data_IF_477370305890
#
_entry.id   IF_477370305890
#
_cell.length_a   1.000
_cell.length_b   1.000
_cell.length_c   1.000
_cell.angle_alpha   90.00
_cell.angle_beta   90.00
_cell.angle_gamma   90.00
#
_symmetry.space_group_name_H-M   'P 1'
#
loop_
_entity.id
_entity.type
_entity.pdbx_description
1 polymer ?
#
# COMPACT_ATOMS: atom_id res chain seq x y z
N UNK A 1 -14.82 26.53 -52.90
CA UNK A 1 -14.92 24.73 -53.37
C UNK A 1 -13.90 23.68 -53.02
N UNK A 2 -14.03 23.08 -52.57
CA UNK A 2 -12.92 21.83 -52.11
C UNK A 2 -12.56 21.44 -50.58
N UNK A 3 -13.34 20.36 -50.68
CA UNK A 3 -12.94 19.86 -48.83
C UNK A 3 -11.39 19.27 -49.56
N UNK A 4 -10.66 18.76 -48.03
CA UNK A 4 -10.00 17.75 -48.25
C UNK A 4 -9.81 17.28 -46.66
N UNK A 5 -10.35 16.34 -46.62
CA UNK A 5 -9.95 14.90 -45.87
C UNK A 5 -9.01 14.55 -45.41
N UNK A 6 -8.88 14.41 -44.21
CA UNK A 6 -7.42 14.21 -44.36
C UNK A 6 -7.61 12.84 -42.81
N UNK A 7 -7.20 11.40 -42.73
CA UNK A 7 -7.40 10.23 -42.39
C UNK A 7 -6.66 10.33 -41.03
N UNK A 8 -6.64 9.44 -39.89
CA UNK A 8 -5.66 8.78 -39.02
C UNK A 8 -5.02 9.98 -38.59
N UNK A 9 -5.11 9.79 -36.85
CA UNK A 9 -3.89 9.71 -36.48
C UNK A 9 -4.06 9.54 -35.02
N UNK A 10 -3.61 8.42 -34.50
CA UNK A 10 -2.91 8.29 -33.37
C UNK A 10 -4.10 8.48 -31.72
N UNK A 11 -4.06 7.35 -31.31
CA UNK A 11 -4.24 7.27 -29.82
C UNK A 11 -3.10 7.14 -28.93
N UNK A 12 -2.55 8.24 -28.45
CA UNK A 12 -1.85 8.07 -28.44
C UNK A 12 -2.03 8.06 -26.41
N UNK A 13 -2.35 6.44 -26.11
CA UNK A 13 -2.48 6.36 -24.33
C UNK A 13 -1.11 6.79 -24.16
N UNK A 14 -1.17 8.36 -22.97
CA UNK A 14 -0.17 8.43 -22.29
C UNK A 14 -0.59 7.69 -20.94
N UNK A 15 1.01 6.83 -20.84
CA UNK A 15 1.68 6.29 -19.71
C UNK A 15 1.76 7.82 -19.02
N UNK A 16 1.06 7.58 -17.86
CA UNK A 16 1.19 8.54 -16.88
C UNK A 16 2.47 7.63 -15.46
N UNK A 17 3.56 8.26 -16.13
CA UNK A 17 4.57 7.78 -15.01
C UNK A 17 4.21 8.10 -13.99
N UNK A 18 3.84 7.84 -12.56
CA UNK A 18 3.70 8.60 -11.41
C UNK A 18 4.73 7.96 -10.82
N UNK A 19 5.72 8.62 -10.10
CA UNK A 19 6.78 8.41 -9.46
C UNK A 19 6.23 8.23 -7.58
N UNK A 20 5.97 6.98 -7.59
CA UNK A 20 5.66 6.75 -6.35
C UNK A 20 6.75 7.07 -5.15
N UNK A 21 5.79 7.58 -4.60
CA UNK A 21 6.43 8.32 -2.60
C UNK A 21 7.42 7.32 -1.95
N UNK A 22 8.64 7.59 -1.41
CA UNK A 22 9.72 6.59 -0.51
C UNK A 22 9.33 7.08 0.83
N UNK A 23 9.54 6.15 1.68
CA UNK A 23 9.23 6.31 2.41
C UNK A 23 10.42 6.05 4.16
N UNK A 24 11.21 6.76 4.74
CA UNK A 24 11.78 5.69 6.11
C UNK A 24 11.19 5.68 6.91
N UNK A 25 11.10 4.57 6.76
CA UNK A 25 9.70 3.92 8.09
C UNK A 25 10.91 3.38 9.35
N UNK A 26 10.64 3.85 10.42
CA UNK A 26 11.43 3.52 11.60
C UNK A 26 10.45 3.03 12.58
N UNK A 27 9.35 2.83 12.67
CA UNK A 27 8.34 2.10 13.68
C UNK A 27 6.99 1.90 13.31
N UNK A 28 6.18 0.47 13.51
CA UNK A 28 4.93 0.43 12.91
C UNK A 28 4.29 1.03 14.39
N UNK A 29 3.23 1.44 14.93
CA UNK A 29 2.31 1.83 15.61
C UNK A 29 1.12 1.14 15.34
N UNK A 30 0.15 0.12 16.14
CA UNK A 30 -0.98 -0.30 15.86
C UNK A 30 -1.84 -0.07 16.60
N UNK A 31 -3.11 0.84 15.78
CA UNK A 31 -3.83 1.56 17.20
C UNK A 31 -5.74 0.30 16.70
N UNK A 32 -5.72 0.55 18.01
CA UNK A 32 -7.29 -0.06 17.64
C UNK A 32 -7.39 -1.09 18.48
N UNK A 33 -8.03 -2.00 18.41
CA UNK A 33 -8.34 -3.61 18.93
C UNK A 33 -7.01 -4.40 18.13
N UNK A 34 -6.10 -4.73 18.85
CA UNK A 34 -5.32 -6.09 18.47
C UNK A 34 -4.80 -6.81 19.64
N UNK A 35 -5.73 -8.31 19.18
CA UNK A 35 -5.56 -9.08 20.14
C UNK A 35 -3.67 -9.87 20.09
N UNK A 36 -3.11 -9.88 19.64
CA UNK A 36 -1.82 -9.87 18.92
C UNK A 36 -1.10 -9.48 20.10
N UNK A 37 -0.03 -9.90 20.71
CA UNK A 37 1.27 -9.42 21.59
C UNK A 37 1.56 -8.37 20.67
N UNK A 38 2.42 -7.41 21.76
CA UNK A 38 3.19 -6.14 20.86
C UNK A 38 4.34 -6.41 20.24
N UNK A 39 5.23 -7.72 20.93
CA UNK A 39 6.12 -8.83 20.55
C UNK A 39 6.02 -9.28 19.09
N UNK A 40 4.74 -9.85 19.14
CA UNK A 40 4.28 -10.61 17.61
C UNK A 40 3.82 -9.46 16.90
N UNK A 41 3.71 -8.39 16.93
CA UNK A 41 3.18 -7.59 16.26
C UNK A 41 4.41 -6.62 15.06
N UNK A 42 5.13 -6.27 16.44
CA UNK A 42 6.20 -5.41 16.31
C UNK A 42 6.83 -7.20 15.30
N UNK A 43 7.31 -8.30 15.58
CA UNK A 43 8.22 -9.22 14.69
C UNK A 43 7.63 -9.29 13.47
N UNK A 44 6.13 -9.48 13.46
CA UNK A 44 5.70 -9.58 11.69
C UNK A 44 5.80 -8.17 11.20
N UNK A 45 6.01 -7.19 11.53
CA UNK A 45 6.46 -5.67 10.92
C UNK A 45 7.76 -5.29 10.71
N UNK A 46 8.88 -5.44 11.49
CA UNK A 46 10.07 -5.70 11.38
C UNK A 46 10.52 -5.89 9.68
N UNK A 47 9.93 -6.64 9.19
CA UNK A 47 10.37 -6.78 7.57
C UNK A 47 9.84 -5.64 6.72
N UNK A 48 9.40 -4.36 7.44
CA UNK A 48 8.57 -3.63 6.62
C UNK A 48 9.39 -2.43 7.34
N UNK A 49 10.14 -2.31 7.89
CA UNK A 49 10.94 -1.46 8.83
C UNK A 49 12.21 -1.04 7.51
N UNK A 50 12.49 0.20 7.55
CA UNK A 50 14.00 0.71 7.22
C UNK A 50 14.16 1.74 5.97
N UNK A 51 14.56 2.28 5.08
CA UNK A 51 14.73 3.67 4.15
C UNK A 51 13.94 2.76 2.48
N UNK A 52 13.69 3.64 1.75
CA UNK A 52 13.22 3.44 0.55
C UNK A 52 11.96 2.69 0.59
N UNK A 53 11.08 2.71 1.52
CA UNK A 53 9.58 1.77 1.43
C UNK A 53 8.54 2.61 0.79
N UNK A 54 7.92 2.02 -0.13
CA UNK A 54 7.36 2.42 -0.89
C UNK A 54 5.41 2.71 -0.47
N UNK A 55 4.03 3.18 -1.08
CA UNK A 55 3.23 2.90 -0.62
C UNK A 55 2.69 1.57 -0.56
N UNK A 56 2.74 0.85 -1.47
CA UNK A 56 2.74 -0.33 -1.59
C UNK A 56 3.34 -1.44 -0.54
N UNK A 57 4.51 -1.08 -0.28
CA UNK A 57 5.33 -1.87 0.71
C UNK A 57 4.50 -1.66 2.18
N UNK A 58 3.82 -0.41 2.49
CA UNK A 58 3.20 0.04 3.67
C UNK A 58 2.10 -0.53 3.92
N UNK A 59 1.44 -0.67 2.25
CA UNK A 59 -0.17 -1.65 2.39
C UNK A 59 0.03 -2.88 2.13
N UNK A 60 0.98 -3.58 1.95
CA UNK A 60 1.69 -5.27 2.07
C UNK A 60 1.98 -5.47 4.07
N UNK A 61 2.54 -4.56 4.96
CA UNK A 61 2.66 -4.99 6.00
C UNK A 61 1.39 -4.46 6.43
N UNK A 62 0.48 -3.97 6.13
CA UNK A 62 -1.18 -4.16 6.80
C UNK A 62 -2.06 -5.29 5.77
N UNK A 63 -1.68 -5.67 5.20
CA UNK A 63 -2.43 -7.16 4.78
C UNK A 63 -2.08 -8.16 5.13
N UNK A 64 -0.24 -8.32 5.77
CA UNK A 64 0.14 -9.61 6.18
C UNK A 64 -0.36 -9.63 7.43
N UNK A 65 -0.49 -8.36 8.40
CA UNK A 65 -0.75 -8.38 9.77
C UNK A 65 -2.47 -8.30 9.71
N UNK A 66 -3.27 -8.64 9.00
CA UNK A 66 -4.58 -8.95 8.98
C UNK A 66 -4.63 -10.12 8.36
N UNK A 67 -3.93 -10.83 7.68
CA UNK A 67 -3.56 -11.92 7.22
C UNK A 67 -3.36 -12.86 8.74
N UNK A 68 -2.36 -12.95 9.52
CA UNK A 68 -1.84 -13.07 10.49
C UNK A 68 -2.70 -13.04 11.81
N UNK A 69 -3.97 -12.22 11.64
CA UNK A 69 -4.90 -12.00 12.37
C UNK A 69 -6.00 -12.89 12.17
N UNK A 70 -6.47 -13.08 10.66
CA UNK A 70 -7.07 -13.94 10.72
C UNK A 70 -6.71 -15.59 10.77
N UNK A 71 -5.46 -15.98 10.30
CA UNK A 71 -4.93 -16.62 10.68
C UNK A 71 -5.03 -17.33 11.95
N UNK A 72 -5.18 -16.74 13.43
CA UNK A 72 -5.13 -16.69 14.66
C UNK A 72 -6.54 -16.58 14.71
N UNK A 73 -7.63 -17.11 14.04
CA UNK A 73 -8.89 -16.94 14.16
C UNK A 73 -9.80 -15.84 14.22
N UNK A 74 -8.76 -14.45 13.86
CA UNK A 74 -9.55 -12.98 14.64
C UNK A 74 -10.11 -12.63 12.88
N UNK A 75 -10.57 -12.85 12.30
CA UNK A 75 -10.85 -13.37 10.88
C UNK A 75 -12.11 -11.60 10.37
N UNK A 76 -12.74 -10.93 11.45
CA UNK A 76 -13.74 -10.24 11.31
C UNK A 76 -12.72 -9.23 11.47
N UNK A 77 -11.98 -8.89 11.94
CA UNK A 77 -10.66 -7.89 12.00
C UNK A 77 -10.74 -7.49 10.74
N UNK A 78 -10.04 -6.18 10.58
CA UNK A 78 -9.76 -5.31 9.22
C UNK A 78 -8.64 -4.60 9.63
N UNK A 79 -7.30 -4.41 8.77
CA UNK A 79 -6.19 -3.57 9.13
C UNK A 79 -6.35 -2.64 7.96
N UNK A 80 -6.30 -1.36 8.19
CA UNK A 80 -5.88 -0.35 7.22
C UNK A 80 -5.13 0.75 7.70
N UNK A 81 -4.47 1.55 6.50
CA UNK A 81 -3.54 1.95 6.66
C UNK A 81 -4.23 3.57 6.76
N UNK A 82 -4.06 4.58 7.63
CA UNK A 82 -4.49 5.93 7.73
C UNK A 82 -3.88 6.63 6.47
N UNK A 83 -4.87 7.67 5.88
CA UNK A 83 -4.03 8.52 5.20
C UNK A 83 -3.09 9.13 5.84
N UNK A 84 -1.93 9.97 5.64
CA UNK A 84 -0.91 10.80 6.41
C UNK A 84 -1.18 12.37 5.21
N UNK A 85 -1.58 13.32 6.58
CA UNK A 85 -1.90 14.72 6.17
C UNK A 85 -0.56 15.23 6.20
#
# INVERSE_FOLDING_TARGET
MKFRLCLLASIISGFVWAEEPLFNVSSFNVKGENPLSNDDSQQLLQAYLGNNRSLSDLQQAASAFESALRERGHGFLRVTLPPKK
#
